data_IF_704926120397
#
_entry.id   IF_704926120397
#
_cell.length_a   1.000
_cell.length_b   1.000
_cell.length_c   1.000
_cell.angle_alpha   90.00
_cell.angle_beta   90.00
_cell.angle_gamma   90.00
#
_symmetry.space_group_name_H-M   'P 1'
#
loop_
_entity.id
_entity.type
_entity.pdbx_description
1 polymer ?
#
# COMPACT_ATOMS: atom_id res chain seq x y z
N UNK A 1 -28.05 26.86 -14.24
CA UNK A 1 -26.49 27.08 -13.97
C UNK A 1 -26.28 25.92 -12.74
N UNK A 2 -24.95 25.20 -12.92
CA UNK A 2 -24.26 24.11 -11.82
C UNK A 2 -24.55 22.94 -12.02
N UNK A 3 -24.24 22.00 -13.13
CA UNK A 3 -24.51 20.47 -12.79
C UNK A 3 -23.57 20.64 -11.69
N UNK A 4 -24.28 19.39 -10.88
CA UNK A 4 -22.32 18.91 -10.36
C UNK A 4 -21.95 17.52 -11.01
N UNK A 5 -21.34 18.52 -11.05
CA UNK A 5 -19.85 16.49 -11.63
C UNK A 5 -19.96 15.72 -10.02
N UNK A 6 -20.81 14.50 -10.40
CA UNK A 6 -20.45 13.02 -9.81
C UNK A 6 -19.05 13.11 -10.35
N UNK A 7 -18.34 12.77 -9.60
CA UNK A 7 -16.80 12.26 -9.65
C UNK A 7 -17.49 11.02 -9.65
N UNK A 8 -17.58 10.25 -10.53
CA UNK A 8 -17.50 8.46 -10.42
C UNK A 8 -16.15 8.54 -10.40
N UNK A 9 -15.57 7.32 -9.73
CA UNK A 9 -14.10 6.86 -9.22
C UNK A 9 -14.46 5.60 -9.53
N UNK A 10 -13.98 5.30 -10.82
CA UNK A 10 -13.80 4.07 -11.21
C UNK A 10 -12.71 3.40 -11.59
N UNK A 11 -12.56 2.61 -10.44
CA UNK A 11 -11.42 1.44 -10.31
C UNK A 11 -11.72 0.33 -11.36
N UNK A 12 -10.17 -0.32 -12.26
CA UNK A 12 -10.36 -1.14 -13.07
C UNK A 12 -9.03 -1.61 -12.66
N UNK A 13 -8.80 -2.74 -13.02
CA UNK A 13 -7.83 -3.55 -12.68
C UNK A 13 -7.28 -3.75 -11.20
N UNK A 14 -8.16 -2.99 -10.47
CA UNK A 14 -7.88 -2.59 -9.37
C UNK A 14 -8.30 -3.16 -7.72
N UNK A 15 -9.16 -4.38 -7.71
CA UNK A 15 -9.73 -4.86 -6.86
C UNK A 15 -8.44 -5.56 -5.55
N UNK A 16 -7.76 -6.35 -6.47
CA UNK A 16 -6.63 -6.67 -5.62
C UNK A 16 -5.72 -5.58 -4.86
N UNK A 17 -5.42 -4.90 -5.01
CA UNK A 17 -4.33 -3.42 -4.92
C UNK A 17 -5.31 -2.58 -3.93
N UNK A 18 -6.56 -2.71 -4.02
CA UNK A 18 -7.50 -2.16 -2.86
C UNK A 18 -7.31 -3.30 -1.74
N UNK A 19 -8.26 -4.37 -1.84
CA UNK A 19 -8.37 -5.11 -0.78
C UNK A 19 -6.99 -5.14 -0.04
N UNK A 20 -5.67 -5.35 -1.12
CA UNK A 20 -4.59 -5.17 -0.27
C UNK A 20 -3.94 -4.02 0.18
N UNK A 21 -4.46 -2.67 0.11
CA UNK A 21 -4.12 -1.06 0.78
C UNK A 21 -5.33 -1.61 2.10
N UNK A 22 -6.49 -2.21 2.27
CA UNK A 22 -6.99 -2.04 3.73
C UNK A 22 -6.20 -3.34 4.21
N UNK A 23 -5.87 -4.73 3.64
CA UNK A 23 -5.14 -5.34 4.30
C UNK A 23 -3.83 -5.01 4.92
N UNK A 24 -3.03 -4.23 4.31
CA UNK A 24 -1.64 -3.55 4.71
C UNK A 24 -1.94 -2.23 5.86
N UNK A 25 -3.27 -1.56 5.87
CA UNK A 25 -3.26 -0.57 7.25
C UNK A 25 -3.56 -1.47 8.37
N UNK A 26 -4.60 -2.60 8.18
CA UNK A 26 -5.56 -3.82 9.15
C UNK A 26 -3.78 -4.27 9.85
N UNK A 27 -3.02 -4.70 8.68
CA UNK A 27 -1.75 -6.40 9.31
C UNK A 27 -0.90 -4.76 10.14
N UNK A 28 -0.10 -4.13 9.76
CA UNK A 28 0.53 -3.46 10.06
C UNK A 28 0.30 -2.30 10.82
N UNK A 29 -0.33 -1.63 10.44
CA UNK A 29 -1.39 -0.87 11.92
C UNK A 29 -2.40 -0.72 12.67
N UNK A 30 -3.25 -2.24 12.70
CA UNK A 30 -4.07 -2.83 13.40
C UNK A 30 -4.99 -1.79 13.09
N UNK A 31 -5.27 -1.11 12.54
CA UNK A 31 -6.84 -0.45 12.17
C UNK A 31 -7.48 -1.23 11.54
N UNK A 32 -8.96 -1.86 11.83
CA UNK A 32 -10.47 -2.90 11.59
C UNK A 32 -11.34 -2.27 10.43
N UNK A 33 -11.18 -0.91 10.77
CA UNK A 33 -11.91 -0.15 9.71
C UNK A 33 -11.45 1.17 9.49
N UNK A 34 -11.09 1.27 8.02
CA UNK A 34 -10.71 2.87 7.31
C UNK A 34 -10.91 3.12 6.17
N UNK A 35 -11.00 4.55 6.21
CA UNK A 35 -11.41 4.61 4.52
C UNK A 35 -9.95 5.18 4.04
N UNK A 36 -9.72 5.27 3.10
CA UNK A 36 -8.44 4.59 2.23
C UNK A 36 -9.23 6.06 0.68
N UNK A 37 -8.07 6.86 0.65
CA UNK A 37 -8.24 7.21 -0.43
C UNK A 37 -6.89 7.30 -1.66
N UNK A 38 -6.90 7.69 -2.63
CA UNK A 38 -5.78 7.49 -3.20
C UNK A 38 -4.38 8.71 -2.85
N UNK A 39 -4.45 9.18 -2.38
CA UNK A 39 -3.47 10.37 -1.31
C UNK A 39 -3.32 9.96 0.24
N UNK A 40 -4.29 8.74 0.49
CA UNK A 40 -4.17 8.06 1.89
C UNK A 40 -2.24 7.53 1.90
N UNK A 41 -1.39 7.87 2.96
CA UNK A 41 -0.42 7.22 3.09
C UNK A 41 -0.01 6.79 4.03
N UNK A 42 1.05 6.10 3.96
CA UNK A 42 1.76 5.10 5.67
C UNK A 42 1.54 6.31 6.57
N UNK A 43 1.93 7.90 6.52
CA UNK A 43 1.58 8.46 7.69
C UNK A 43 0.74 8.78 7.96
N UNK A 44 -0.23 8.65 7.90
CA UNK A 44 -1.40 9.27 8.07
C UNK A 44 -2.33 8.22 9.19
N UNK A 45 -1.58 6.53 9.17
CA UNK A 45 -1.84 5.86 10.19
C UNK A 45 -0.61 5.68 11.26
N UNK A 46 0.34 6.33 10.97
CA UNK A 46 1.18 6.60 12.08
C UNK A 46 1.61 7.45 13.01
N UNK A 47 0.95 6.78 14.49
CA UNK A 47 1.22 7.57 15.60
C UNK A 47 2.39 7.69 16.28
N UNK A 48 3.55 7.55 15.77
CA UNK A 48 4.75 7.57 16.13
C UNK A 48 6.00 8.22 15.73
N UNK A 49 5.82 9.30 14.43
CA UNK A 49 6.37 10.31 14.15
C UNK A 49 7.67 9.67 13.32
N UNK A 50 7.60 8.11 12.51
CA UNK A 50 8.39 7.54 12.11
C UNK A 50 8.96 7.91 10.38
N UNK A 51 10.21 7.71 10.34
CA UNK A 51 10.60 8.04 9.25
C UNK A 51 10.18 7.31 7.78
N UNK A 52 10.35 7.73 6.99
CA UNK A 52 9.94 7.07 6.37
C UNK A 52 10.51 5.78 5.66
N UNK A 53 11.99 5.94 6.00
CA UNK A 53 12.84 4.38 6.04
C UNK A 53 11.98 3.60 7.12
N UNK A 54 11.91 4.14 8.24
CA UNK A 54 10.97 3.11 9.39
C UNK A 54 9.98 2.56 8.77
N UNK A 55 8.74 3.22 8.30
CA UNK A 55 7.76 2.85 7.99
C UNK A 55 7.89 1.96 6.90
N UNK A 56 8.71 2.10 6.00
CA UNK A 56 9.25 0.63 4.70
C UNK A 56 9.83 -0.29 5.56
N UNK A 57 10.31 -0.11 6.62
CA UNK A 57 10.96 -1.25 7.17
C UNK A 57 10.14 -1.89 7.98
N UNK A 58 9.21 -1.26 8.79
CA UNK A 58 7.88 -2.14 9.07
C UNK A 58 6.78 -2.88 7.97
N UNK A 59 6.91 -2.29 7.20
CA UNK A 59 5.70 -2.48 6.36
C UNK A 59 6.62 -4.28 5.74
N UNK A 60 7.66 -4.02 5.36
CA UNK A 60 8.95 -4.84 4.58
C UNK A 60 8.91 -6.36 6.10
N UNK A 61 8.62 -5.50 7.27
CA UNK A 61 9.05 -6.64 8.34
C UNK A 61 7.54 -7.84 8.37
N UNK A 62 6.71 -6.96 8.34
CA UNK A 62 5.43 -7.49 8.21
C UNK A 62 5.07 -8.79 6.92
N UNK A 63 5.27 -8.31 5.61
CA UNK A 63 5.31 -8.79 4.46
C UNK A 63 6.78 -9.92 3.91
N UNK A 64 7.67 -9.90 4.80
CA UNK A 64 8.86 -10.39 5.11
C UNK A 64 9.82 -10.04 3.73
N UNK A 65 9.93 -8.94 2.90
CA UNK A 65 9.99 -8.27 1.53
C UNK A 65 10.84 -6.91 1.83
N UNK A 66 12.08 -7.02 0.96
CA UNK A 66 12.88 -5.66 1.43
C UNK A 66 12.34 -4.29 0.38
N UNK A 67 11.82 -3.36 1.24
CA UNK A 67 11.73 -2.26 0.51
C UNK A 67 12.62 -1.25 0.39
N UNK A 68 13.40 -1.58 0.72
CA UNK A 68 14.87 -0.61 0.28
C UNK A 68 14.99 0.23 -0.81
N UNK A 69 14.45 -0.81 -2.11
CA UNK A 69 14.43 0.08 -3.12
C UNK A 69 13.24 0.75 -3.76
N UNK A 70 12.18 0.53 -2.54
CA UNK A 70 10.61 1.54 -3.01
C UNK A 70 11.36 3.08 -3.57
N UNK A 71 10.91 3.14 -5.00
CA UNK A 71 11.67 4.14 -5.60
C UNK A 71 10.25 5.59 -5.15
N UNK A 72 9.23 5.36 -5.13
CA UNK A 72 8.49 6.77 -4.56
C UNK A 72 8.96 7.22 -3.12
N UNK A 73 8.94 8.79 -3.32
CA UNK A 73 9.04 9.47 -1.83
C UNK A 73 8.28 9.70 -1.01
N UNK A 74 6.88 9.33 -1.32
CA UNK A 74 6.07 9.24 -0.68
C UNK A 74 5.49 8.18 -0.55
N UNK A 75 5.13 7.27 0.64
CA UNK A 75 4.28 5.67 0.95
C UNK A 75 2.95 5.98 0.93
N UNK A 76 2.26 6.55 -0.02
CA UNK A 76 1.41 6.12 -0.74
C UNK A 76 0.35 4.99 -0.31
N UNK A 77 -0.39 4.78 0.35
CA UNK A 77 -0.45 2.91 0.80
C UNK A 77 -0.89 2.01 -0.32
N UNK A 78 -1.96 3.11 -1.86
CA UNK A 78 -1.85 1.89 -2.47
C UNK A 78 -0.47 1.68 -3.59
N UNK A 79 0.26 2.61 -3.74
CA UNK A 79 1.49 2.44 -4.25
C UNK A 79 2.46 1.69 -3.47
N UNK A 80 2.79 1.02 -2.31
CA UNK A 80 3.00 0.60 -1.58
C UNK A 80 2.81 -0.97 -1.73
N UNK A 81 1.37 -0.76 -1.37
CA UNK A 81 0.73 -2.30 -1.92
C UNK A 81 1.02 -2.80 -3.11
N UNK A 82 0.87 -2.13 -4.05
CA UNK A 82 0.76 -2.39 -5.56
C UNK A 82 2.54 -2.88 -5.91
N UNK A 83 3.75 -2.13 -5.09
CA UNK A 83 4.91 -2.27 -5.43
C UNK A 83 5.25 -4.11 -4.15
N UNK A 84 4.59 -4.28 -2.93
CA UNK A 84 4.34 -4.98 -2.57
C UNK A 84 4.28 -6.41 -3.60
N UNK A 85 2.86 -6.68 -3.72
CA UNK A 85 2.25 -7.79 -4.52
C UNK A 85 3.11 -7.50 -5.62
N UNK A 86 3.66 -6.81 -6.27
CA UNK A 86 4.76 -7.62 -7.42
C UNK A 86 6.02 -8.19 -7.30
N UNK A 87 6.24 -7.39 -5.87
CA UNK A 87 7.70 -8.37 -5.13
C UNK A 87 7.35 -9.65 -4.58
N UNK A 88 6.20 -9.92 -4.21
CA UNK A 88 5.79 -11.39 -4.18
C UNK A 88 5.60 -12.19 -5.25
N UNK A 89 5.08 -11.46 -6.20
CA UNK A 89 4.74 -12.16 -7.47
C UNK A 89 6.31 -12.98 -8.30
N UNK A 90 7.45 -11.48 -7.90
CA UNK A 90 8.64 -11.60 -8.63
C UNK A 90 9.84 -12.78 -7.54
N UNK A 91 9.11 -13.16 -6.48
CA UNK A 91 9.95 -14.10 -5.50
C UNK A 91 9.25 -15.38 -6.09
N UNK A 92 7.77 -15.37 -6.06
CA UNK A 92 6.92 -16.58 -6.51
C UNK A 92 7.36 -17.16 -7.60
N UNK A 93 7.77 -16.79 -8.70
CA UNK A 93 8.75 -16.83 -10.32
C UNK A 93 10.13 -17.28 -10.19
N UNK A 94 11.10 -17.16 -9.20
CA UNK A 94 12.11 -17.00 -8.84
C UNK A 94 12.60 -18.21 -8.38
N UNK A 95 11.50 -18.49 -7.58
CA UNK A 95 11.57 -20.24 -6.57
C UNK A 95 10.89 -21.46 -7.55
N UNK A 96 10.41 -21.05 -8.33
CA UNK A 96 9.72 -22.22 -9.40
C UNK A 96 10.89 -22.25 -10.90
N UNK A 97 11.83 -21.34 -10.69
CA UNK A 97 13.19 -21.66 -11.69
C UNK A 97 14.12 -21.80 -11.33
N UNK A 98 14.75 -22.47 -9.83
CA UNK A 98 15.38 -23.06 -9.37
C UNK A 98 15.04 -24.27 -9.35
#
# INVERSE_FOLDING_TARGET
MKQKKDWKIEFVESDKVIDFSYELVRSVFGFESVFLSNESTLYDFDDSDSTREQLLARVGEEYKISLKDYPHKVPYVWEVAEYILRKIEEKFWESQAS
#
